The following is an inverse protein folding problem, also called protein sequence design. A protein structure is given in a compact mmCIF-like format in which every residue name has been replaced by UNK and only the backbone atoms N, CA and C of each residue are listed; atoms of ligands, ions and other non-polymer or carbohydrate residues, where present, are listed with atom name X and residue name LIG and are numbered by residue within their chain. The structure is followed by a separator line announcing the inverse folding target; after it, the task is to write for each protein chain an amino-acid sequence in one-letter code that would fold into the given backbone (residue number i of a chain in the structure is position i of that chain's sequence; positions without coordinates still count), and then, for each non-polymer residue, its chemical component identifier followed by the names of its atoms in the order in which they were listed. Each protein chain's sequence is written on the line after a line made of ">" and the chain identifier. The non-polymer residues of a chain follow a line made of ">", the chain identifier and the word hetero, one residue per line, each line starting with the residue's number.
data_IF_146252136377
#
_entry.id   IF_146252136377
#
_cell.length_a   1.000
_cell.length_b   1.000
_cell.length_c   1.000
_cell.angle_alpha   90.00
_cell.angle_beta   90.00
_cell.angle_gamma   90.00
#
_symmetry.space_group_name_H-M   'P 1'
#
loop_
_entity.id
_entity.type
_entity.pdbx_description
1 polymer ?
#
# COMPACT_ATOMS: atom_id res chain seq x y z
N UNK A 1 -8.43 0.65 -15.59
CA UNK A 1 -7.96 -0.08 -14.26
C UNK A 1 -8.39 0.54 -13.07
N UNK A 2 -9.37 0.70 -12.33
CA UNK A 2 -9.31 1.66 -11.36
C UNK A 2 -8.23 1.63 -10.27
N UNK A 3 -8.03 2.72 -9.33
CA UNK A 3 -6.88 2.86 -8.49
C UNK A 3 -7.20 2.26 -7.48
N UNK A 4 -6.18 0.92 -6.77
CA UNK A 4 -6.45 0.40 -5.64
C UNK A 4 -6.44 0.97 -4.35
N UNK A 5 -7.30 0.37 -3.66
CA UNK A 5 -7.22 0.63 -2.24
C UNK A 5 -7.37 -0.41 -1.39
N UNK A 6 -6.30 0.06 -0.61
CA UNK A 6 -5.61 -1.23 0.49
C UNK A 6 -5.96 -0.55 1.64
N UNK A 7 -6.81 -1.59 2.30
CA UNK A 7 -6.94 -1.32 4.04
C UNK A 7 -5.63 -1.50 4.60
N UNK A 8 -4.92 -0.72 6.06
CA UNK A 8 -3.99 -0.82 6.38
C UNK A 8 -4.11 -1.32 7.67
N UNK A 9 -3.88 -2.18 8.89
CA UNK A 9 -4.53 -2.85 9.92
C UNK A 9 -2.50 -2.94 10.52
N UNK A 10 -2.40 -2.11 11.50
CA UNK A 10 -1.66 -2.37 12.85
C UNK A 10 -1.69 -2.36 14.08
N UNK A 11 -1.05 -2.56 14.90
CA UNK A 11 -0.61 -2.63 16.30
C UNK A 11 -0.06 -1.71 16.97
N UNK A 12 0.64 -0.64 16.01
CA UNK A 12 1.59 0.54 16.71
C UNK A 12 1.60 1.60 15.27
N UNK A 13 0.03 2.02 15.72
CA UNK A 13 -0.21 3.02 14.67
C UNK A 13 0.78 4.45 14.78
N UNK A 14 1.43 4.67 15.91
CA UNK A 14 1.66 5.83 16.16
C UNK A 14 3.83 5.80 15.11
N UNK A 15 3.83 4.89 15.48
CA UNK A 15 5.37 4.35 14.42
C UNK A 15 4.92 3.88 12.80
N UNK A 16 4.03 2.74 12.87
CA UNK A 16 4.15 2.57 11.50
C UNK A 16 3.70 3.58 10.86
N UNK A 17 2.74 4.87 10.99
CA UNK A 17 2.21 6.08 9.71
C UNK A 17 3.29 6.76 9.45
N UNK A 18 4.04 6.79 10.11
CA UNK A 18 5.43 7.64 9.84
C UNK A 18 6.13 6.99 9.25
N UNK A 19 6.50 5.68 9.06
CA UNK A 19 7.39 4.63 8.69
C UNK A 19 6.79 4.46 7.12
N UNK A 20 5.65 4.25 7.26
CA UNK A 20 4.62 3.78 6.27
C UNK A 20 4.86 5.37 4.97
N UNK A 21 4.50 6.81 5.97
CA UNK A 21 4.68 7.87 5.12
C UNK A 21 5.69 8.38 4.22
N UNK A 22 7.13 7.69 5.08
CA UNK A 22 8.64 7.72 5.04
C UNK A 22 8.65 6.73 3.43
N UNK A 23 8.37 5.72 3.36
CA UNK A 23 8.49 4.35 2.81
C UNK A 23 7.71 4.87 1.36
N UNK A 24 6.55 5.06 1.43
CA UNK A 24 5.79 6.25 0.04
C UNK A 24 6.48 7.37 -0.26
N UNK A 25 6.67 8.27 0.70
CA UNK A 25 7.55 9.88 -0.13
C UNK A 25 8.58 9.23 -1.21
N UNK A 26 9.86 7.92 -0.36
CA UNK A 26 10.47 7.31 -1.03
C UNK A 26 9.93 6.46 -2.57
N UNK A 27 9.10 5.52 -2.64
CA UNK A 27 8.28 5.71 -3.88
C UNK A 27 8.09 6.61 -5.01
N UNK A 28 7.40 7.58 -4.40
CA UNK A 28 6.78 8.85 -5.17
C UNK A 28 8.14 9.76 -5.79
N UNK A 29 9.31 9.75 -4.79
CA UNK A 29 10.46 10.48 -5.29
C UNK A 29 11.00 9.35 -6.47
N UNK A 30 11.07 8.38 -6.07
CA UNK A 30 11.84 7.00 -7.22
C UNK A 30 10.52 7.30 -8.51
N UNK A 31 9.56 6.90 -8.61
CA UNK A 31 8.52 7.39 -9.39
C UNK A 31 8.86 8.51 -10.23
N UNK A 32 9.10 9.60 -9.71
CA UNK A 32 8.46 10.96 -10.29
C UNK A 32 6.65 11.04 -9.76
N UNK A 33 5.96 10.89 -9.39
CA UNK A 33 4.84 10.31 -8.91
C UNK A 33 4.25 11.07 -7.79
N UNK A 34 4.73 12.33 -7.29
CA UNK A 34 4.32 12.88 -6.28
C UNK A 34 2.41 13.30 -5.72
N UNK A 35 2.52 13.20 -4.77
CA UNK A 35 1.05 13.03 -3.97
C UNK A 35 0.47 11.79 -4.53
N UNK A 36 1.28 10.43 -4.98
CA UNK A 36 -0.02 9.59 -5.26
C UNK A 36 -0.27 8.46 -5.07
N UNK A 37 -0.48 8.80 -3.51
CA UNK A 37 -1.69 8.22 -2.36
C UNK A 37 -1.74 9.57 -1.83
N UNK A 38 -3.38 8.35 -0.81
CA UNK A 38 -4.07 9.32 -0.02
C UNK A 38 -4.31 8.51 1.18
N UNK A 39 -3.85 8.86 2.98
CA UNK A 39 -4.68 8.18 4.11
C UNK A 39 -5.68 8.43 4.44
N UNK A 40 -7.00 7.88 4.50
CA UNK A 40 -7.96 7.74 4.95
C UNK A 40 -7.83 8.15 6.93
N UNK A 41 -8.93 8.66 7.52
CA UNK A 41 -8.85 9.09 9.00
C UNK A 41 -8.76 7.20 9.69
N UNK A 42 -7.91 7.21 10.74
CA UNK A 42 -7.58 5.87 11.14
C UNK A 42 -9.08 5.71 12.25
N UNK A 43 -9.42 4.38 12.28
CA UNK A 43 -10.34 3.63 13.19
C UNK A 43 -10.19 3.00 13.67
N UNK A 44 -9.99 2.56 15.77
CA UNK A 44 -9.24 1.98 16.69
C UNK A 44 -10.57 0.66 17.13
N UNK A 45 -10.07 -0.58 17.32
CA UNK A 45 -10.93 -1.50 17.43
C UNK A 45 -10.07 -3.01 17.57
N UNK A 46 -10.62 -3.04 19.52
CA UNK A 46 -10.06 -4.35 19.58
C UNK A 46 -8.25 -4.64 19.70
N UNK A 47 -7.77 -3.20 20.04
CA UNK A 47 -5.88 -3.25 19.68
C UNK A 47 -5.18 -3.34 18.60
N UNK A 48 -6.36 -3.06 17.65
CA UNK A 48 -5.78 -2.63 16.47
C UNK A 48 -6.33 -1.26 15.71
N UNK A 49 -5.56 -0.71 14.89
CA UNK A 49 -6.18 0.46 13.75
C UNK A 49 -6.08 0.23 12.45
N UNK A 50 -7.06 0.74 12.00
CA UNK A 50 -7.53 0.36 10.42
C UNK A 50 -8.15 1.41 9.73
N UNK A 51 -6.88 1.71 8.60
CA UNK A 51 -7.45 3.15 8.01
C UNK A 51 -7.31 2.55 6.33
N UNK A 52 -7.76 3.44 5.24
CA UNK A 52 -7.66 3.00 3.68
C UNK A 52 -6.24 4.00 3.54
N UNK A 53 -5.12 3.08 2.28
CA UNK A 53 -4.45 3.85 1.30
C UNK A 53 -4.98 3.78 -0.07
N UNK A 54 -5.36 4.56 -0.60
CA UNK A 54 -5.86 4.92 -1.59
C UNK A 54 -5.12 5.24 -2.55
N UNK A 55 -4.66 4.78 -3.29
CA UNK A 55 -3.28 5.23 -4.52
C UNK A 55 -4.38 6.32 -5.46
N UNK A 56 -3.42 6.71 -6.05
CA UNK A 56 -3.69 7.48 -7.79
C UNK A 56 -3.88 6.06 -8.66
N UNK A 57 -4.59 6.70 -9.71
CA UNK A 57 -4.29 5.35 -10.93
C UNK A 57 -2.76 5.91 -11.69
N UNK A 58 -2.39 7.05 -12.10
CA UNK A 58 -1.13 7.11 -12.50
C UNK A 58 0.29 6.37 -11.32
N UNK A 59 0.35 6.53 -10.25
CA UNK A 59 0.93 5.95 -8.90
C UNK A 59 0.91 4.89 -9.57
N UNK A 60 -0.18 4.11 -8.92
CA UNK A 60 -0.10 2.44 -9.45
C UNK A 60 0.33 1.92 -10.51
N UNK A 61 0.07 2.51 -11.75
CA UNK A 61 0.56 2.26 -13.18
C UNK A 61 2.14 2.63 -12.78
N UNK A 62 2.95 3.30 -12.47
CA UNK A 62 4.04 3.60 -12.17
C UNK A 62 4.82 2.65 -11.85
N UNK A 63 4.19 2.09 -10.46
CA UNK A 63 4.65 0.74 -9.50
C UNK A 63 4.98 -0.07 -10.31
N UNK A 64 3.45 -0.60 -11.03
CA UNK A 64 3.21 -2.23 -11.71
C UNK A 64 4.36 -2.00 -12.94
N UNK A 65 4.72 -0.71 -13.86
CA UNK A 65 5.62 -0.67 -15.05
C UNK A 65 6.99 -0.73 -14.18
N UNK A 66 7.08 0.27 -13.16
CA UNK A 66 8.65 -0.37 -12.58
C UNK A 66 9.33 -1.53 -12.17
N UNK A 67 8.04 -1.96 -11.36
CA UNK A 67 8.07 -3.34 -10.41
C UNK A 67 7.66 -4.62 -10.82
N UNK A 68 6.84 -4.44 -12.09
CA UNK A 68 6.08 -5.05 -12.85
C UNK A 68 6.69 -6.52 -13.12
N UNK A 69 8.14 -7.07 -12.99
CA UNK A 69 8.42 -8.33 -12.83
C UNK A 69 8.64 -8.94 -11.37
N UNK A 70 8.75 -8.11 -10.10
CA UNK A 70 8.47 -8.51 -8.64
C UNK A 70 7.29 -8.74 -8.34
N UNK A 71 6.22 -8.07 -9.08
CA UNK A 71 4.68 -8.01 -8.47
C UNK A 71 4.73 -9.61 -9.20
N UNK A 72 4.82 -9.48 -10.61
CA UNK A 72 5.09 -10.76 -11.39
C UNK A 72 5.05 -12.15 -11.06
N UNK A 73 6.06 -12.27 -9.85
CA UNK A 73 6.48 -13.46 -9.44
C UNK A 73 5.72 -14.22 -8.47
N UNK A 74 4.64 -13.24 -8.22
CA UNK A 74 4.05 -14.39 -6.92
C UNK A 74 3.68 -15.31 -8.70
N UNK A 75 3.21 -16.70 -8.30
CA UNK A 75 2.60 -17.29 -9.33
C UNK A 75 1.03 -17.88 -9.40
N UNK A 76 0.43 -17.38 -7.79
CA UNK A 76 -1.21 -17.13 -8.02
C UNK A 76 -1.57 -15.97 -7.44
N UNK A 77 -2.92 -15.74 -7.78
CA UNK A 77 -3.38 -14.41 -7.34
C UNK A 77 -3.73 -13.54 -8.52
N UNK A 78 -4.65 -12.79 -8.66
CA UNK A 78 -5.29 -11.89 -9.36
C UNK A 78 -4.38 -10.49 -9.48
N UNK A 79 -4.55 -9.49 -10.51
CA UNK A 79 -3.68 -8.55 -10.48
C UNK A 79 -2.78 -8.13 -8.93
N UNK A 80 -4.32 -7.39 -8.59
CA UNK A 80 -4.52 -7.14 -7.30
C UNK A 80 -3.89 -7.38 -5.87
N UNK A 81 -4.28 -8.42 -6.06
CA UNK A 81 -3.44 -9.50 -4.78
C UNK A 81 -1.91 -9.56 -4.94
N UNK A 82 -1.32 -9.37 -6.10
CA UNK A 82 -0.25 -9.33 -6.56
C UNK A 82 0.44 -8.16 -5.92
N UNK A 83 -0.54 -7.33 -6.63
CA UNK A 83 0.00 -5.99 -5.75
C UNK A 83 -0.16 -5.72 -4.37
N UNK A 84 -0.97 -5.70 -3.99
CA UNK A 84 -1.20 -5.75 -2.73
C UNK A 84 -0.27 -6.25 -1.25
N UNK A 85 0.55 -7.82 -2.24
CA UNK A 85 1.29 -8.83 -1.86
C UNK A 85 2.73 -7.74 -1.61
N UNK A 86 2.69 -7.47 -3.15
CA UNK A 86 4.26 -6.50 -3.43
C UNK A 86 4.17 -5.17 -2.55
N UNK A 87 3.08 -4.78 -1.87
CA UNK A 87 3.22 -2.95 -1.23
C UNK A 87 3.41 -3.73 0.57
N UNK A 88 2.67 -4.92 0.62
CA UNK A 88 3.06 -5.50 1.62
C UNK A 88 4.41 -6.03 2.12
N UNK A 89 5.29 -6.54 1.35
CA UNK A 89 6.57 -6.38 1.32
C UNK A 89 7.56 -5.65 1.31
N UNK A 90 6.69 -4.39 0.13
CA UNK A 90 7.94 -3.38 0.42
C UNK A 90 7.69 -2.57 1.61
N UNK A 91 6.89 -2.68 2.42
CA UNK A 91 6.48 -1.63 3.75
C UNK A 91 7.10 -3.02 4.58
N UNK A 92 7.20 -3.65 4.84
CA UNK A 92 7.73 -4.41 5.68
C UNK A 92 9.33 -4.64 5.70
N UNK A 93 10.02 -4.39 4.48
CA UNK A 93 11.29 -4.33 4.38
C UNK A 93 11.71 -3.04 5.03
N UNK A 94 10.97 -1.67 4.81
CA UNK A 94 11.72 -0.60 5.76
C UNK A 94 10.85 -0.55 6.98
N UNK A 95 10.89 -1.80 7.46
CA UNK A 95 10.43 -1.70 8.84
C UNK A 95 8.67 -1.42 9.65
N UNK A 96 8.14 -1.25 8.77
CA UNK A 96 6.86 -1.07 8.69
C UNK A 96 5.73 -2.50 9.05
N UNK A 97 5.61 -2.76 10.13
CA UNK A 97 4.58 -3.48 10.71
C UNK A 97 3.03 -3.53 10.55
N UNK A 98 2.77 -3.53 9.41
CA UNK A 98 1.33 -3.32 8.89
C UNK A 98 0.84 -4.93 8.21
N UNK A 99 -0.51 -4.79 8.19
CA UNK A 99 -1.02 -5.54 7.50
C UNK A 99 -2.22 -5.36 6.46
N UNK A 100 -1.95 -5.78 4.95
CA UNK A 100 -2.71 -5.17 3.85
C UNK A 100 -3.44 -6.25 3.74
N UNK A 101 -4.43 -5.49 3.45
CA UNK A 101 -5.84 -5.99 2.39
C UNK A 101 -6.51 -5.18 1.58
N UNK A 102 -6.95 -5.59 0.25
CA UNK A 102 -7.56 -5.40 -0.59
C UNK A 102 -8.89 -4.77 0.34
N UNK A 103 -8.91 -3.67 -0.21
CA UNK A 103 -10.44 -3.01 0.30
C UNK A 103 -11.38 -2.94 -1.27
N UNK A 104 -12.49 -4.45 -0.87
CA UNK A 104 -13.50 -4.53 -1.66
C UNK A 104 -14.53 -3.68 -1.62
N UNK A 105 -14.43 -2.68 -1.25
CA UNK A 105 -15.94 -1.78 -1.47
C UNK A 105 -16.37 -1.19 -2.54
N UNK A 106 -14.82 -1.02 -3.13
CA UNK A 106 -15.57 0.10 -4.61
C UNK A 106 -15.54 -1.39 -5.67
N UNK A 107 -15.71 -2.68 -5.72
CA UNK A 107 -15.92 -3.98 -6.78
C UNK A 107 -17.50 -3.59 -7.36
#
# INVERSE_FOLDING_TARGET
>A
MSAAVLQVGTKDYATDVVLLKKAMSQMESLLSAYNGYALSEPTSKFGWTFFNMAFRTDMQQKIEGRFGDMINQHRWGNSDEKFTKFMQKYLHARGCNVELKLDKRQA
#
